data_IF_547083585093
#
_entry.id   IF_547083585093
#
_cell.length_a   1.000
_cell.length_b   1.000
_cell.length_c   1.000
_cell.angle_alpha   90.00
_cell.angle_beta   90.00
_cell.angle_gamma   90.00
#
_symmetry.space_group_name_H-M   'P 1'
#
loop_
_entity.id
_entity.type
_entity.pdbx_description
1 polymer ?
#
# COMPACT_ATOMS: atom_id res chain seq x y z
N UNK A 1 -6.85 7.96 -1.40
CA UNK A 1 -5.98 8.28 -1.19
C UNK A 1 -6.63 9.32 0.17
N UNK A 2 -5.96 8.96 1.41
CA UNK A 2 -6.28 10.30 1.55
C UNK A 2 -4.72 11.08 2.06
N UNK A 3 -4.65 12.59 1.52
CA UNK A 3 -3.65 13.36 2.10
C UNK A 3 -3.78 14.43 3.31
N UNK A 4 -4.85 14.35 3.67
CA UNK A 4 -4.85 15.89 4.71
C UNK A 4 -5.76 15.48 5.97
N UNK A 5 -6.26 14.01 5.57
CA UNK A 5 -6.67 13.78 7.15
C UNK A 5 -7.97 14.15 7.57
N UNK A 6 -8.71 14.35 5.99
CA UNK A 6 -9.98 15.05 6.32
C UNK A 6 -11.44 14.11 5.73
N UNK A 7 -10.66 12.67 5.90
CA UNK A 7 -11.57 11.60 5.95
C UNK A 7 -12.02 12.02 4.35
N UNK A 8 -11.82 12.30 3.61
CA UNK A 8 -12.35 12.37 1.84
C UNK A 8 -11.27 11.68 1.17
N UNK A 9 -11.64 11.11 -0.21
CA UNK A 9 -10.53 10.55 -0.66
C UNK A 9 -10.25 11.84 -1.49
N UNK A 10 -9.11 12.36 -1.72
CA UNK A 10 -8.19 12.72 -2.08
C UNK A 10 -7.66 12.25 -3.81
N UNK A 11 -7.48 13.58 -4.44
CA UNK A 11 -6.62 12.82 -5.99
C UNK A 11 -5.24 12.65 -6.02
N UNK A 12 -4.51 11.70 -6.62
CA UNK A 12 -3.15 12.04 -6.82
C UNK A 12 -3.02 11.46 -8.92
N UNK A 13 -2.07 12.09 -9.15
CA UNK A 13 -1.84 11.91 -10.77
C UNK A 13 0.21 11.68 -10.55
N UNK A 14 0.62 10.01 -10.25
CA UNK A 14 1.48 9.94 -10.69
C UNK A 14 1.95 10.29 -12.35
N UNK A 15 3.14 10.56 -12.66
CA UNK A 15 3.86 11.29 -13.89
C UNK A 15 4.70 9.48 -13.79
N UNK A 16 5.00 9.66 -15.45
CA UNK A 16 6.08 8.87 -15.91
C UNK A 16 7.59 8.75 -15.26
N UNK A 17 7.94 10.35 -15.19
CA UNK A 17 9.15 10.18 -14.26
C UNK A 17 9.15 9.85 -12.71
N UNK A 18 7.73 9.41 -12.27
CA UNK A 18 7.80 9.54 -10.65
C UNK A 18 7.45 10.25 -9.77
N UNK A 19 7.07 11.91 -10.51
CA UNK A 19 6.65 13.19 -9.57
C UNK A 19 4.74 12.47 -10.19
N UNK A 20 4.60 13.63 -8.83
CA UNK A 20 3.07 13.10 -8.06
C UNK A 20 2.64 14.56 -7.95
N UNK A 21 1.48 14.60 -8.43
CA UNK A 21 0.51 15.79 -8.38
C UNK A 21 -0.42 15.44 -7.43
N UNK A 22 -1.03 16.48 -6.46
CA UNK A 22 -1.90 16.05 -5.84
C UNK A 22 -3.13 17.21 -6.18
N UNK A 23 -4.52 16.99 -5.48
CA UNK A 23 -5.45 17.66 -5.53
C UNK A 23 -6.04 17.40 -4.21
N UNK A 24 -6.53 18.13 -3.78
CA UNK A 24 -7.41 18.45 -2.21
C UNK A 24 -8.83 17.79 -2.97
N UNK A 25 -9.56 17.15 -2.15
CA UNK A 25 -11.23 16.88 -2.11
C UNK A 25 -11.54 17.82 -1.17
N UNK A 26 -11.81 19.22 -1.29
CA UNK A 26 -12.69 19.79 -0.29
C UNK A 26 -14.19 20.03 -0.50
N UNK A 27 -14.86 19.99 0.41
CA UNK A 27 -16.20 20.40 0.57
C UNK A 27 -16.75 21.63 0.09
N UNK A 28 -17.27 22.20 -0.66
CA UNK A 28 -18.03 23.31 -0.60
C UNK A 28 -18.75 23.86 -0.02
N UNK A 29 -18.98 25.14 0.82
CA UNK A 29 -20.29 25.20 1.22
C UNK A 29 -21.63 24.68 0.80
N UNK A 30 -21.40 24.45 -0.98
CA UNK A 30 -22.65 24.03 -1.74
C UNK A 30 -22.98 22.49 -1.95
N UNK A 31 -22.03 21.96 -1.02
CA UNK A 31 -22.08 20.61 -0.82
C UNK A 31 -21.53 19.74 -1.93
N UNK A 32 -20.52 19.96 -3.02
CA UNK A 32 -20.25 19.75 -3.93
C UNK A 32 -18.64 19.41 -3.66
N UNK A 33 -18.00 18.49 -4.21
CA UNK A 33 -16.39 18.59 -4.40
C UNK A 33 -15.86 19.86 -5.38
N UNK A 34 -15.07 19.62 -4.23
CA UNK A 34 -14.09 21.21 -4.45
C UNK A 34 -12.21 20.39 -4.94
N UNK A 35 -11.99 20.55 -6.13
CA UNK A 35 -10.56 20.13 -6.44
C UNK A 35 -9.44 21.16 -6.09
N UNK A 36 -9.07 21.25 -4.66
CA UNK A 36 -7.51 22.50 -4.67
C UNK A 36 -6.54 21.79 -5.15
N UNK A 37 -6.23 22.23 -5.97
CA UNK A 37 -4.76 21.45 -6.51
C UNK A 37 -3.43 22.20 -6.10
N UNK A 38 -2.78 20.90 -5.57
CA UNK A 38 -1.77 21.50 -4.79
C UNK A 38 0.01 21.76 -5.44
N UNK A 39 -0.62 21.01 -6.72
CA UNK A 39 0.98 20.95 -7.59
C UNK A 39 1.51 19.84 -7.18
N UNK A 40 3.11 19.52 -7.94
CA UNK A 40 3.44 18.85 -7.69
C UNK A 40 4.29 18.39 -5.91
N UNK A 41 3.99 17.41 -5.20
CA UNK A 41 3.67 17.22 -3.95
C UNK A 41 5.07 16.20 -3.61
N UNK A 42 5.72 15.76 -5.16
CA UNK A 42 6.34 14.88 -4.53
C UNK A 42 7.27 14.68 -6.05
N UNK A 43 8.38 15.24 -5.89
CA UNK A 43 9.24 15.33 -7.50
C UNK A 43 9.33 14.49 -8.19
N UNK A 44 8.85 12.84 -7.79
CA UNK A 44 9.91 11.82 -8.05
C UNK A 44 11.47 11.89 -7.42
N UNK A 45 10.94 10.53 -7.05
CA UNK A 45 13.04 9.50 -6.37
C UNK A 45 13.83 9.23 -8.11
N UNK A 46 13.42 10.04 -9.14
CA UNK A 46 14.33 9.42 -10.73
C UNK A 46 13.86 7.63 -10.40
N UNK A 47 12.77 7.73 -10.09
CA UNK A 47 11.99 5.85 -10.43
C UNK A 47 10.76 5.91 -11.72
N UNK A 48 10.78 5.36 -12.22
CA UNK A 48 9.37 5.20 -13.20
C UNK A 48 8.11 4.85 -11.86
N UNK A 49 6.80 5.41 -12.84
CA UNK A 49 5.50 5.93 -12.25
C UNK A 49 5.09 4.27 -12.06
N UNK A 50 5.45 3.32 -12.67
CA UNK A 50 5.06 2.22 -12.48
C UNK A 50 5.61 1.60 -10.67
N UNK A 51 6.74 1.88 -10.71
CA UNK A 51 7.48 1.80 -9.64
C UNK A 51 6.80 2.09 -7.98
N UNK A 52 5.69 3.22 -8.29
CA UNK A 52 5.41 3.75 -7.42
C UNK A 52 3.48 3.54 -6.66
N UNK A 53 3.72 3.20 -5.39
CA UNK A 53 2.16 3.25 -5.13
C UNK A 53 2.68 3.82 -3.71
N UNK A 54 1.19 3.98 -3.36
CA UNK A 54 0.84 4.84 -1.85
C UNK A 54 -0.05 3.88 -1.20
N UNK A 55 0.33 3.65 0.36
CA UNK A 55 -0.34 3.11 1.49
C UNK A 55 0.18 3.69 2.77
N UNK A 56 -0.67 3.81 3.67
CA UNK A 56 0.30 4.39 5.18
C UNK A 56 0.93 3.12 5.91
N UNK A 57 2.43 3.64 5.55
CA UNK A 57 3.29 2.51 5.90
C UNK A 57 3.27 2.46 7.39
N UNK A 58 3.38 3.63 7.69
CA UNK A 58 3.77 3.94 9.76
C UNK A 58 2.48 4.02 10.30
N UNK A 59 1.26 3.92 9.94
CA UNK A 59 0.18 3.94 10.58
C UNK A 59 -0.47 4.70 11.29
N UNK A 60 -0.49 5.89 10.47
CA UNK A 60 -0.84 7.18 11.16
C UNK A 60 -2.02 8.07 10.61
N UNK A 61 -2.25 7.03 9.52
CA UNK A 61 -3.76 7.74 8.69
C UNK A 61 -3.14 8.27 7.30
N UNK A 62 -2.10 8.75 6.91
CA UNK A 62 -1.46 9.53 6.17
C UNK A 62 -0.94 8.21 5.30
N UNK A 63 -1.29 8.50 4.02
CA UNK A 63 -0.40 7.95 2.85
C UNK A 63 0.76 8.28 2.46
N UNK A 64 1.97 7.12 2.24
CA UNK A 64 2.99 7.44 2.12
C UNK A 64 3.56 7.34 0.87
N UNK A 65 4.23 7.69 0.42
CA UNK A 65 4.82 7.44 -0.91
C UNK A 65 6.08 6.41 -1.32
N UNK A 66 5.68 4.82 -1.95
CA UNK A 66 6.43 3.99 -1.67
C UNK A 66 7.06 3.69 -2.98
N UNK A 67 7.74 3.28 -3.23
CA UNK A 67 8.87 2.84 -4.59
C UNK A 67 9.26 1.19 -4.30
N UNK A 68 8.59 0.86 -5.22
CA UNK A 68 8.74 -1.06 -5.67
C UNK A 68 10.03 -1.30 -6.60
N UNK A 69 10.77 -1.49 -6.50
CA UNK A 69 11.88 -1.70 -7.65
C UNK A 69 11.36 -3.25 -7.92
N UNK A 70 12.07 -3.58 -9.44
CA UNK A 70 11.80 -4.37 -10.24
C UNK A 70 12.02 -5.68 -9.51
N UNK A 71 13.08 -5.72 -8.45
CA UNK A 71 13.38 -7.46 -7.78
C UNK A 71 11.89 -7.60 -6.64
N UNK A 72 11.27 -6.28 -6.03
CA UNK A 72 10.75 -6.39 -5.17
C UNK A 72 11.13 -5.82 -3.74
N UNK A 73 12.04 -4.93 -3.61
CA UNK A 73 12.71 -4.17 -3.14
C UNK A 73 11.85 -2.85 -2.98
N UNK A 74 11.75 -2.16 -1.45
CA UNK A 74 10.73 -1.03 -1.62
C UNK A 74 11.23 -0.24 -0.79
N UNK A 75 11.45 1.14 -1.46
CA UNK A 75 12.18 2.33 -0.62
C UNK A 75 10.49 2.96 0.10
N UNK A 76 10.69 3.13 1.03
CA UNK A 76 9.38 4.17 1.91
C UNK A 76 9.84 5.64 1.85
N UNK A 77 9.30 6.55 1.61
CA UNK A 77 9.04 7.87 1.87
C UNK A 77 7.70 8.53 2.93
N UNK A 78 7.86 8.69 3.88
CA UNK A 78 7.39 8.83 5.13
C UNK A 78 6.59 10.20 4.45
N UNK A 79 5.23 10.66 4.76
CA UNK A 79 4.66 11.68 4.99
C UNK A 79 4.40 12.19 6.15
N UNK A 80 4.70 13.60 5.98
CA UNK A 80 4.80 14.47 7.46
C UNK A 80 4.06 15.30 7.29
N UNK A 81 2.77 15.30 7.77
CA UNK A 81 1.47 16.50 8.27
C UNK A 81 1.52 18.23 8.17
N UNK A 82 1.30 18.55 7.40
CA UNK A 82 1.41 20.26 7.30
C UNK A 82 3.20 20.12 6.09
N UNK A 83 3.95 19.53 6.34
CA UNK A 83 4.76 19.63 5.53
C UNK A 83 4.42 19.79 3.60
N UNK A 84 3.88 20.56 2.93
CA UNK A 84 4.17 20.32 1.59
C UNK A 84 5.17 19.89 0.73
N UNK A 85 6.01 20.34 1.42
CA UNK A 85 7.51 20.50 0.66
C UNK A 85 8.65 19.73 1.89
N UNK A 86 8.94 18.76 1.03
CA UNK A 86 10.40 18.77 1.82
C UNK A 86 10.77 17.54 3.11
N UNK A 87 9.57 16.92 3.29
CA UNK A 87 9.52 16.09 4.43
C UNK A 87 10.75 15.00 3.89
N UNK A 88 11.92 14.75 5.22
CA UNK A 88 12.93 14.16 5.51
C UNK A 88 13.24 12.99 4.45
N UNK A 89 13.78 12.29 3.29
CA UNK A 89 13.29 10.94 3.04
C UNK A 89 14.56 9.89 3.63
N UNK A 90 13.97 9.15 4.55
CA UNK A 90 14.49 7.97 5.67
C UNK A 90 13.81 7.07 4.17
N UNK A 91 14.42 6.70 3.62
CA UNK A 91 14.47 5.32 2.70
C UNK A 91 14.26 4.40 3.19
N UNK A 92 13.14 3.73 3.82
CA UNK A 92 12.98 2.50 4.83
C UNK A 92 13.02 1.21 3.84
N UNK A 93 13.32 0.25 3.78
CA UNK A 93 12.79 -1.12 3.50
C UNK A 93 13.93 -1.58 2.38
N UNK A 94 15.04 -2.54 2.79
CA UNK A 94 15.61 -3.60 1.87
C UNK A 94 14.75 -4.99 2.32
N UNK A 95 13.59 -4.84 1.91
CA UNK A 95 12.44 -5.80 2.40
C UNK A 95 12.04 -7.00 1.15
N UNK A 96 13.32 -7.88 1.54
CA UNK A 96 13.00 -8.89 0.59
C UNK A 96 13.55 -8.97 -1.01
N UNK A 97 14.39 -9.80 -1.42
CA UNK A 97 14.12 -10.61 -3.09
C UNK A 97 13.24 -11.69 -3.56
N UNK A 98 12.05 -11.31 -2.52
CA UNK A 98 10.79 -12.38 -2.50
C UNK A 98 10.32 -12.55 -4.15
N UNK A 99 10.64 -11.70 -4.89
CA UNK A 99 10.38 -11.87 -6.47
C UNK A 99 9.84 -10.59 -7.49
N UNK A 100 9.57 -10.79 -8.54
CA UNK A 100 8.91 -9.73 -9.53
C UNK A 100 8.17 -8.75 -8.89
N UNK A 101 8.55 -7.26 -8.66
CA UNK A 101 6.86 -6.05 -8.53
C UNK A 101 6.15 -6.63 -8.86
N UNK A 102 5.86 -7.44 -10.53
CA UNK A 102 4.26 -7.60 -10.54
C UNK A 102 3.34 -8.67 -9.99
N UNK A 103 4.09 -9.73 -8.62
CA UNK A 103 3.52 -10.38 -7.62
C UNK A 103 3.28 -10.00 -6.55
N UNK A 104 3.70 -8.84 -6.59
CA UNK A 104 4.03 -7.57 -4.96
C UNK A 104 2.23 -6.69 -4.70
N UNK A 105 1.77 -7.24 -3.75
CA UNK A 105 0.17 -6.69 -2.86
C UNK A 105 0.58 -5.97 -2.06
N UNK A 106 -0.13 -4.85 -1.91
CA UNK A 106 -0.15 -4.32 -0.54
C UNK A 106 -1.31 -4.15 0.19
N UNK A 107 -1.57 -4.64 1.62
CA UNK A 107 -2.54 -4.28 2.59
C UNK A 107 -2.51 -4.89 3.83
N UNK A 108 -3.11 -4.15 4.40
CA UNK A 108 -2.69 -4.32 6.10
C UNK A 108 -3.59 -6.05 6.16
N UNK A 109 -2.83 -6.94 6.50
CA UNK A 109 -3.51 -8.35 6.73
C UNK A 109 -3.15 -8.78 8.18
N UNK A 110 -3.64 -7.66 9.19
CA UNK A 110 -3.40 -7.54 10.61
C UNK A 110 -3.92 -6.91 11.26
N UNK A 111 -4.39 -6.03 10.92
CA UNK A 111 -5.71 -5.14 11.36
C UNK A 111 -4.67 -4.28 12.09
N UNK A 112 -3.56 -3.76 12.08
CA UNK A 112 -3.02 -2.50 12.47
C UNK A 112 -3.07 -1.37 12.34
N UNK A 113 -3.55 -1.15 10.88
CA UNK A 113 -3.58 -0.12 10.05
C UNK A 113 -2.22 0.09 9.55
N UNK A 114 -1.11 -0.53 9.44
CA UNK A 114 0.30 -0.18 8.63
C UNK A 114 0.01 -1.02 7.41
N UNK A 115 0.44 -0.61 6.50
CA UNK A 115 0.46 -1.73 4.94
C UNK A 115 1.20 -3.11 5.36
N UNK A 116 0.76 -3.95 5.00
CA UNK A 116 1.92 -5.47 4.95
C UNK A 116 2.38 -5.53 3.80
N UNK A 117 3.55 -6.19 3.20
CA UNK A 117 3.94 -6.41 2.11
C UNK A 117 4.12 -7.98 1.60
N UNK A 118 2.89 -8.25 0.11
CA UNK A 118 2.02 -9.98 0.11
C UNK A 118 3.13 -9.92 -1.20
N UNK A 119 3.54 -11.43 -0.95
CA UNK A 119 3.98 -11.80 -2.54
C UNK A 119 3.31 -13.19 -2.47
N UNK A 120 2.53 -12.97 -3.90
CA UNK A 120 1.79 -13.80 -4.54
C UNK A 120 2.22 -14.91 -5.83
N UNK A 121 2.19 -16.33 -5.16
CA UNK A 121 3.00 -16.84 -6.12
C UNK A 121 2.23 -17.27 -7.59
N UNK A 122 2.91 -17.81 -8.37
CA UNK A 122 1.81 -18.44 -9.70
C UNK A 122 0.46 -18.72 -9.60
N UNK A 123 0.23 -19.76 -8.61
CA UNK A 123 -0.81 -20.19 -8.42
C UNK A 123 -1.42 -19.59 -6.84
N UNK A 124 -1.24 -18.28 -6.67
CA UNK A 124 -2.42 -17.72 -5.97
C UNK A 124 -1.69 -17.60 -4.26
N UNK A 125 -0.71 -18.95 -4.31
CA UNK A 125 -0.04 -18.67 -2.87
C UNK A 125 -0.11 -17.56 -2.31
N UNK A 126 0.35 -17.20 -0.82
CA UNK A 126 0.87 -16.01 -0.69
C UNK A 126 1.74 -16.25 1.08
N UNK A 127 2.72 -15.56 0.83
CA UNK A 127 3.88 -14.74 1.94
C UNK A 127 3.55 -13.77 2.06
N UNK A 128 3.27 -13.65 3.13
CA UNK A 128 3.31 -12.03 4.19
C UNK A 128 4.34 -11.88 4.96
N UNK A 129 4.30 -10.25 4.48
CA UNK A 129 5.53 -9.53 5.20
C UNK A 129 4.81 -8.80 6.22
N UNK A 130 4.93 -9.17 7.66
CA UNK A 130 3.98 -8.33 8.17
C UNK A 130 4.93 -6.95 9.06
N UNK A 131 4.13 -5.93 8.71
CA UNK A 131 4.87 -4.34 9.62
C UNK A 131 4.63 -4.46 10.44
N UNK A 132 5.60 -3.79 11.24
CA UNK A 132 5.86 -3.46 13.29
C UNK A 132 6.83 -2.58 13.06
N UNK A 133 6.70 -1.36 12.21
CA UNK A 133 7.36 -0.21 12.11
C UNK A 133 6.87 0.70 13.03
N UNK A 134 7.59 0.97 14.29
CA UNK A 134 7.30 1.80 15.36
C UNK A 134 8.24 3.18 15.43
N UNK A 135 8.00 4.35 14.65
CA UNK A 135 8.39 5.14 13.96
C UNK A 135 9.44 4.84 13.03
N UNK A 136 10.29 5.82 12.37
CA UNK A 136 11.37 5.43 11.09
C UNK A 136 12.69 4.44 11.63
N UNK A 137 12.38 3.42 11.55
CA UNK A 137 13.72 2.42 11.70
C UNK A 137 13.62 1.33 10.65
N UNK A 138 14.67 0.93 10.54
CA UNK A 138 14.38 -0.52 9.49
C UNK A 138 14.98 -1.72 10.19
N UNK A 139 14.05 -2.90 9.65
CA UNK A 139 13.61 -4.22 10.39
C UNK A 139 13.02 -4.77 11.15
N UNK A 140 11.60 -4.21 11.07
CA UNK A 140 10.79 -4.26 11.92
C UNK A 140 9.43 -5.16 10.87
N UNK A 141 9.83 -6.13 10.33
CA UNK A 141 9.63 -6.95 9.35
C UNK A 141 9.07 -8.37 10.08
N UNK A 142 7.99 -9.08 9.73
CA UNK A 142 7.80 -10.75 10.19
C UNK A 142 7.02 -11.23 9.20
N UNK A 143 7.95 -12.51 8.89
CA UNK A 143 7.36 -13.26 7.41
C UNK A 143 7.00 -14.55 7.80
N UNK A 144 5.48 -14.23 7.54
CA UNK A 144 4.46 -15.23 7.62
C UNK A 144 4.80 -15.76 6.15
N UNK A 145 4.77 -17.61 5.98
CA UNK A 145 4.75 -18.24 5.01
C UNK A 145 3.40 -18.49 4.87
N UNK A 146 3.26 -19.37 3.12
CA UNK A 146 1.99 -19.50 3.19
C UNK A 146 0.80 -19.10 4.32
N UNK A 147 0.79 -17.71 4.02
CA UNK A 147 -0.12 -16.93 5.13
C UNK A 147 -1.45 -17.32 4.36
N UNK A 148 -1.64 -17.36 3.16
CA UNK A 148 -2.69 -18.59 2.24
C UNK A 148 -1.62 -19.34 1.11
N UNK A 149 -2.27 -20.55 1.43
CA UNK A 149 -2.00 -21.93 0.49
C UNK A 149 -2.19 -21.60 -0.82
N UNK A 150 -2.12 -22.20 -1.89
CA UNK A 150 -2.53 -22.42 -3.22
C UNK A 150 -3.94 -22.15 -3.28
N UNK A 151 -4.55 -21.37 -4.08
CA UNK A 151 -6.35 -21.17 -4.64
C UNK A 151 -5.97 -21.11 -5.71
N UNK A 152 -4.60 -21.97 -6.91
CA UNK A 152 -5.28 -22.48 -7.97
C UNK A 152 -5.47 -21.80 -8.86
N UNK A 153 -5.31 -19.98 -8.57
CA UNK A 153 -5.67 -19.18 -9.31
C UNK A 153 -4.23 -18.37 -9.82
N UNK A 154 -4.21 -17.63 -11.17
CA UNK A 154 -3.26 -16.72 -11.43
C UNK A 154 -3.06 -15.96 -10.16
N UNK A 155 -1.12 -14.98 -10.11
CA UNK A 155 -1.64 -14.00 -9.25
C UNK A 155 -1.87 -12.71 -9.76
N UNK A 156 -1.98 -12.81 -11.73
CA UNK A 156 -3.07 -11.84 -12.14
C UNK A 156 -4.16 -11.66 -11.51
N UNK A 157 -4.70 -12.52 -10.98
CA UNK A 157 -6.37 -12.66 -10.14
C UNK A 157 -6.79 -12.09 -9.13
N UNK A 158 -5.34 -12.00 -8.61
CA UNK A 158 -5.37 -11.78 -6.90
C UNK A 158 -5.09 -10.04 -6.29
N UNK A 159 -6.35 -9.87 -5.91
CA UNK A 159 -6.46 -8.80 -5.10
C UNK A 159 -6.21 -8.87 -3.52
N UNK A 160 -6.21 -8.14 -2.94
CA UNK A 160 -6.03 -7.49 -1.04
C UNK A 160 -7.23 -6.53 -1.05
N UNK A 161 -7.76 -6.62 -0.66
CA UNK A 161 -9.01 -5.49 0.35
C UNK A 161 -9.86 -5.96 1.68
N UNK A 162 -9.89 -4.76 2.90
CA UNK A 162 -10.69 -5.05 3.41
C UNK A 162 -12.77 -5.13 2.89
N UNK A 163 -12.74 -5.87 2.72
CA UNK A 163 -14.50 -5.96 2.44
C UNK A 163 -15.70 -6.42 3.49
N UNK A 164 -15.11 -7.00 4.51
CA UNK A 164 -15.70 -7.30 5.56
C UNK A 164 -16.49 -6.09 6.75
N UNK A 165 -15.28 -5.25 6.58
CA UNK A 165 -15.21 -4.00 7.31
C UNK A 165 -14.64 -4.18 8.82
N UNK A 166 -13.59 -4.94 8.31
CA UNK A 166 -12.82 -5.69 10.11
C UNK A 166 -11.14 -5.20 10.17
N UNK A 167 -10.94 -4.02 9.19
CA UNK A 167 -9.63 -3.56 9.31
C UNK A 167 -8.57 -4.43 8.65
N UNK A 168 -8.92 -6.02 8.18
CA UNK A 168 -7.76 -6.66 7.66
C UNK A 168 -8.41 -7.14 6.28
N UNK A 169 -7.35 -6.69 5.12
CA UNK A 169 -7.30 -7.27 3.88
C UNK A 169 -7.59 -8.36 3.69
N UNK A 170 -8.30 -8.75 3.04
CA UNK A 170 -9.33 -10.03 2.33
C UNK A 170 -8.25 -10.88 1.35
N UNK A 171 -8.55 -12.11 1.42
CA UNK A 171 -7.74 -12.34 0.04
C UNK A 171 -8.68 -12.40 -1.34
N UNK A 172 -8.91 -11.42 -2.43
CA UNK A 172 -9.80 -11.56 -3.37
C UNK A 172 -9.28 -12.31 -4.82
N UNK A 173 -10.20 -12.76 -5.72
CA UNK A 173 -9.48 -13.87 -6.69
C UNK A 173 -10.84 -12.72 -7.78
N UNK A 174 -10.47 -12.09 -8.59
CA UNK A 174 -11.27 -11.45 -9.45
C UNK A 174 -10.99 -12.32 -10.98
N UNK A 175 -12.18 -12.35 -11.69
CA UNK A 175 -11.66 -13.12 -12.97
C UNK A 175 -13.07 -13.57 -13.23
N UNK A 176 -13.44 -13.37 -15.16
CA UNK A 176 -14.26 -13.44 -15.44
C UNK A 176 -15.86 -12.53 -15.24
N UNK A 177 -15.90 -11.60 -14.22
CA UNK A 177 -17.02 -10.97 -13.91
C UNK A 177 -17.20 -11.70 -12.53
N UNK A 178 -16.45 -12.14 -12.15
CA UNK A 178 -16.38 -12.65 -10.59
C UNK A 178 -15.77 -12.32 -9.60
N UNK A 179 -16.05 -11.92 -8.56
CA UNK A 179 -15.38 -11.88 -7.56
C UNK A 179 -15.39 -13.26 -6.32
N UNK A 180 -14.76 -13.49 -5.50
CA UNK A 180 -14.30 -14.58 -5.01
C UNK A 180 -13.60 -13.89 -3.55
N UNK A 181 -14.45 -14.16 -2.50
CA UNK A 181 -13.15 -13.93 -1.42
C UNK A 181 -13.28 -14.85 -0.35
N UNK A 182 -11.89 -14.97 0.08
CA UNK A 182 -11.81 -15.29 1.61
C UNK A 182 -11.41 -14.49 2.71
N UNK A 183 -12.46 -14.52 3.40
CA UNK A 183 -11.92 -13.58 4.79
C UNK A 183 -11.15 -13.80 5.49
N UNK A 184 -10.30 -12.91 5.26
CA UNK A 184 -9.20 -12.77 6.83
C UNK A 184 -9.62 -12.90 8.35
N UNK A 185 -9.72 -14.12 8.85
CA UNK A 185 -9.69 -14.12 10.15
C UNK A 185 -8.66 -13.83 10.94
N UNK A 186 -7.57 -13.52 10.64
CA UNK A 186 -6.50 -13.23 11.74
C UNK A 186 -6.07 -14.42 11.72
N UNK A 187 -5.83 -15.75 11.18
CA UNK A 187 -5.53 -16.96 10.92
C UNK A 187 -4.36 -17.28 11.50
N UNK A 188 -4.41 -18.11 12.92
CA UNK A 188 -3.70 -19.49 13.50
C UNK A 188 -2.08 -18.79 13.93
N UNK A 189 -1.88 -17.94 13.25
CA UNK A 189 -0.28 -17.16 13.61
C UNK A 189 0.45 -16.03 13.50
N UNK A 190 -0.37 -14.94 13.93
CA UNK A 190 -0.22 -13.71 13.70
C UNK A 190 0.09 -13.32 15.33
N UNK A 191 0.33 -14.00 16.06
CA UNK A 191 0.73 -13.52 17.79
C UNK A 191 2.13 -13.41 17.75
N UNK A 192 2.60 -12.52 18.55
CA UNK A 192 4.30 -12.45 18.39
C UNK A 192 4.89 -13.70 18.94
#
# INVERSE_FOLDING_TARGET
MEINGDHWADSLKIFPDGSVRAALNTQGADGRIHWVDQGIIAPGVGQLGDSVRFADMNGDGLDDYLVVGSAGSMDAHIHIPNTLTGSKIDTFATGTKAGPRARMRLGDINGDRKIDYLVVGRTGAVHAYVNHMTGMSDGNWTQHKYFAKESFYPDTTVAFHDVTGDCRADYLVVQGGRIQAWENQGGDNLTP
#
